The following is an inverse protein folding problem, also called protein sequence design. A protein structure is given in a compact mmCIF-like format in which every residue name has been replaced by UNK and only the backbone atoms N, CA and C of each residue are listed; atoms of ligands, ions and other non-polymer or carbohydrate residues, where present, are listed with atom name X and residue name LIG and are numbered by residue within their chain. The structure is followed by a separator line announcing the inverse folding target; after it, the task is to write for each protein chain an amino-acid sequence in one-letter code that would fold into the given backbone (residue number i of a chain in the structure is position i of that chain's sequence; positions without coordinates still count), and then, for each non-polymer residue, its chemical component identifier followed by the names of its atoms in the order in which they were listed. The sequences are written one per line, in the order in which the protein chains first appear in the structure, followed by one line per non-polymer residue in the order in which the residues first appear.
data_IF_004901395144
#
_entry.id   IF_004901395144
#
_cell.length_a   1.000
_cell.length_b   1.000
_cell.length_c   1.000
_cell.angle_alpha   90.00
_cell.angle_beta   90.00
_cell.angle_gamma   90.00
#
_symmetry.space_group_name_H-M   'P 1'
#
loop_
_entity.id
_entity.type
_entity.pdbx_description
1 polymer ?
#
# COMPACT_ATOMS: atom_id res chain seq x y z
N UNK A 1 28.23 -34.70 19.09
CA UNK A 1 28.23 -33.33 18.93
C UNK A 1 29.02 -32.90 18.15
N UNK A 2 29.35 -33.32 16.76
CA UNK A 2 30.43 -32.95 16.27
C UNK A 2 29.77 -31.63 15.29
N UNK A 3 31.08 -30.68 15.58
CA UNK A 3 31.13 -29.11 14.54
C UNK A 3 30.44 -28.89 13.67
N UNK A 4 29.12 -28.25 13.62
CA UNK A 4 28.77 -27.47 11.99
C UNK A 4 29.71 -26.41 11.79
N UNK A 5 30.80 -26.75 12.12
CA UNK A 5 32.25 -25.42 11.70
C UNK A 5 31.69 -24.94 10.36
N UNK A 6 31.55 -23.98 10.08
CA UNK A 6 31.49 -23.63 8.88
C UNK A 6 33.16 -23.12 8.48
N UNK A 7 32.95 -23.18 7.09
CA UNK A 7 34.47 -22.58 6.45
C UNK A 7 35.08 -21.31 7.18
N UNK A 8 35.85 -21.40 7.59
CA UNK A 8 36.68 -19.99 7.57
C UNK A 8 36.78 -19.08 6.09
N UNK A 9 35.84 -17.99 6.21
CA UNK A 9 35.83 -16.70 4.93
C UNK A 9 37.57 -16.05 4.99
N UNK A 10 37.59 -16.03 4.09
CA UNK A 10 38.79 -15.07 3.54
C UNK A 10 38.97 -13.86 4.01
N UNK A 11 39.93 -12.97 4.53
CA UNK A 11 40.14 -11.87 4.90
C UNK A 11 38.99 -10.61 3.98
N UNK A 12 38.59 -9.86 4.25
CA UNK A 12 37.47 -9.09 3.60
C UNK A 12 38.61 -7.66 3.44
N UNK A 13 39.01 -7.99 1.97
CA UNK A 13 39.48 -6.40 1.07
C UNK A 13 38.26 -4.82 1.26
N UNK A 14 38.93 -4.34 1.69
CA UNK A 14 38.57 -2.75 1.97
C UNK A 14 39.12 -1.55 1.83
N UNK A 15 38.74 -0.74 0.76
CA UNK A 15 39.70 0.07 0.24
C UNK A 15 39.92 1.08 2.04
N UNK A 16 40.55 2.14 1.16
CA UNK A 16 40.74 3.34 2.37
C UNK A 16 39.43 4.02 2.50
N UNK A 17 38.86 4.33 1.50
CA UNK A 17 37.94 5.21 1.54
C UNK A 17 36.76 4.56 1.70
N UNK A 18 36.49 3.06 1.89
CA UNK A 18 35.22 2.15 2.56
C UNK A 18 35.86 2.50 3.55
N UNK A 19 37.03 2.18 4.24
CA UNK A 19 37.26 1.88 5.97
C UNK A 19 36.92 3.34 6.36
N UNK A 20 37.48 4.39 5.89
CA UNK A 20 36.78 5.97 6.57
C UNK A 20 35.79 5.78 6.27
N UNK A 21 34.63 5.66 5.72
CA UNK A 21 32.95 5.39 5.71
C UNK A 21 33.00 4.74 6.38
N UNK A 22 33.38 3.64 6.57
CA UNK A 22 32.97 2.49 8.26
C UNK A 22 32.98 3.45 9.42
N UNK A 23 34.42 4.06 9.55
CA UNK A 23 34.68 4.51 10.46
C UNK A 23 33.95 5.70 11.11
N UNK A 24 33.45 6.45 10.12
CA UNK A 24 32.37 7.69 10.48
C UNK A 24 30.88 7.21 10.58
N UNK A 25 30.40 6.28 10.12
CA UNK A 25 29.07 5.47 10.31
C UNK A 25 29.49 5.14 11.85
N UNK A 26 30.60 4.44 12.71
CA UNK A 26 30.57 4.16 13.61
C UNK A 26 30.68 5.11 14.66
N UNK A 27 31.39 6.11 14.26
CA UNK A 27 31.93 7.58 15.60
C UNK A 27 30.56 8.41 15.25
N UNK A 28 29.50 8.63 14.22
CA UNK A 28 28.46 9.61 14.12
C UNK A 28 27.22 8.73 15.08
N UNK A 29 26.87 9.37 16.07
CA UNK A 29 26.29 9.81 17.01
C UNK A 29 24.43 9.25 16.53
N UNK A 30 24.19 9.99 15.44
CA UNK A 30 22.77 9.64 15.02
C UNK A 30 22.20 8.34 14.27
N UNK A 31 23.54 7.76 13.60
CA UNK A 31 23.75 6.42 13.36
C UNK A 31 22.92 5.31 13.57
N UNK A 32 21.94 4.44 12.89
CA UNK A 32 21.01 3.75 13.57
C UNK A 32 22.03 2.79 13.95
N UNK A 33 21.56 1.81 15.24
CA UNK A 33 22.50 1.17 15.89
C UNK A 33 22.92 -0.26 14.59
N UNK A 34 21.92 -0.74 14.70
CA UNK A 34 22.32 -2.08 13.16
C UNK A 34 23.15 -1.64 11.98
N UNK A 35 23.26 -0.30 11.76
CA UNK A 35 24.51 0.00 10.62
C UNK A 35 25.93 0.10 11.23
N UNK A 36 25.49 1.10 12.44
CA UNK A 36 26.77 0.48 12.89
C UNK A 36 27.64 -0.69 13.84
N UNK A 37 26.35 -1.99 14.33
CA UNK A 37 26.70 -2.94 14.65
C UNK A 37 27.56 -3.69 13.31
N UNK A 38 26.79 -3.11 11.85
CA UNK A 38 27.08 -4.25 10.59
C UNK A 38 28.48 -3.31 10.25
N UNK A 39 28.55 -2.38 10.45
CA UNK A 39 30.08 -1.68 10.13
C UNK A 39 31.14 -2.29 11.16
N UNK A 40 30.96 -2.49 12.34
CA UNK A 40 32.27 -3.06 13.42
C UNK A 40 32.62 -4.67 12.40
N UNK A 41 31.49 -5.60 12.00
CA UNK A 41 31.52 -6.39 11.68
C UNK A 41 32.58 -6.52 10.74
N UNK A 42 32.35 -5.55 9.55
CA UNK A 42 32.96 -5.45 8.42
C UNK A 42 34.69 -5.04 8.46
N UNK A 43 34.75 -3.80 9.63
CA UNK A 43 36.14 -3.29 10.24
C UNK A 43 36.63 -4.10 10.80
N UNK A 44 36.47 -4.93 11.58
CA UNK A 44 37.59 -6.50 12.18
C UNK A 44 37.18 -7.57 11.40
N UNK A 45 36.63 -8.39 10.29
CA UNK A 45 36.86 -8.72 9.30
C UNK A 45 37.86 -8.65 8.28
N UNK A 46 38.09 -7.28 8.34
CA UNK A 46 39.11 -6.84 7.39
C UNK A 46 40.31 -6.67 8.18
N UNK A 47 40.27 -6.83 9.27
CA UNK A 47 41.73 -6.19 10.36
C UNK A 47 42.35 -8.23 10.65
N UNK A 48 41.46 -9.15 9.79
CA UNK A 48 41.54 -10.78 9.61
C UNK A 48 40.99 -11.28 10.48
N UNK A 49 40.21 -10.69 11.58
CA UNK A 49 39.01 -11.69 12.62
C UNK A 49 38.17 -12.46 11.80
N UNK A 50 38.46 -13.58 12.44
CA UNK A 50 37.26 -14.92 12.26
C UNK A 50 36.08 -14.42 12.61
N UNK A 51 35.15 -15.41 11.82
CA UNK A 51 33.70 -15.20 11.84
C UNK A 51 33.16 -15.68 13.59
N UNK A 52 34.31 -16.49 14.09
CA UNK A 52 33.95 -16.68 15.72
C UNK A 52 34.63 -15.76 16.78
N UNK A 53 35.26 -15.22 15.76
CA UNK A 53 35.99 -13.42 17.08
C UNK A 53 35.47 -12.37 16.69
N UNK A 54 34.72 -12.24 15.89
CA UNK A 54 34.28 -11.07 15.32
C UNK A 54 32.78 -11.14 15.97
N UNK A 55 31.83 -12.68 16.53
CA UNK A 55 31.12 -13.07 17.08
C UNK A 55 31.39 -13.01 18.69
N UNK A 56 32.14 -13.50 19.00
CA UNK A 56 32.77 -13.10 20.52
C UNK A 56 32.67 -11.75 21.02
N UNK A 57 33.53 -10.66 19.91
CA UNK A 57 34.15 -9.31 20.38
C UNK A 57 32.53 -8.37 20.65
N UNK A 58 31.18 -8.72 19.39
CA UNK A 58 30.70 -7.93 19.19
C UNK A 58 28.69 -8.76 20.01
N UNK A 59 29.14 -9.42 20.66
CA UNK A 59 28.46 -10.30 21.69
C UNK A 59 27.10 -10.88 20.51
N UNK A 60 27.30 -11.35 19.39
CA UNK A 60 26.44 -11.75 18.22
C UNK A 60 26.28 -13.42 17.90
N UNK A 61 25.45 -13.75 17.12
CA UNK A 61 25.49 -15.06 16.53
C UNK A 61 26.58 -15.03 15.34
N UNK A 62 27.64 -16.09 14.98
CA UNK A 62 28.56 -16.92 14.20
C UNK A 62 27.81 -16.60 12.81
N UNK A 63 26.70 -16.80 12.70
CA UNK A 63 25.78 -16.83 11.59
C UNK A 63 25.62 -15.27 11.19
N UNK A 64 25.23 -14.41 11.80
CA UNK A 64 24.94 -12.86 11.49
C UNK A 64 26.35 -12.34 10.97
N UNK A 65 27.42 -12.42 11.94
CA UNK A 65 29.31 -12.01 11.50
C UNK A 65 28.66 -12.56 9.96
N UNK A 66 28.51 -13.74 9.58
CA UNK A 66 29.26 -14.34 8.14
C UNK A 66 28.28 -13.61 7.47
N UNK A 67 26.85 -13.95 7.64
CA UNK A 67 25.91 -13.32 6.27
C UNK A 67 26.21 -11.58 5.96
N UNK A 68 27.13 -10.81 7.30
CA UNK A 68 27.02 -9.79 6.56
C UNK A 68 28.91 -9.84 6.11
N UNK A 69 29.38 -10.73 6.27
CA UNK A 69 31.08 -10.68 5.60
C UNK A 69 30.26 -10.89 3.96
N UNK A 70 29.65 -12.29 3.69
CA UNK A 70 29.06 -12.51 2.53
C UNK A 70 28.68 -11.71 2.08
N UNK A 71 27.53 -10.88 2.03
CA UNK A 71 26.82 -9.97 1.82
C UNK A 71 27.69 -8.27 0.98
N UNK A 72 28.84 -8.25 2.12
CA UNK A 72 29.97 -7.32 1.45
C UNK A 72 30.81 -7.68 0.75
N UNK A 73 31.25 -8.80 0.19
CA UNK A 73 31.96 -9.46 -0.70
C UNK A 73 30.97 -9.38 -2.17
N UNK A 74 29.92 -10.25 -1.54
CA UNK A 74 28.63 -9.89 -2.48
C UNK A 74 28.24 -8.52 -3.70
N UNK A 75 28.83 -7.28 -2.67
CA UNK A 75 28.02 -5.79 -2.81
C UNK A 75 29.78 -5.23 -3.20
N UNK A 76 30.63 -5.69 -3.27
CA UNK A 76 32.51 -5.16 -3.14
C UNK A 76 31.92 -4.60 -4.79
N UNK A 77 32.23 -4.90 -5.77
CA UNK A 77 32.02 -3.94 -7.02
C UNK A 77 30.57 -3.55 -7.39
N UNK A 78 29.68 -2.97 -6.57
CA UNK A 78 28.70 -2.19 -6.33
C UNK A 78 29.24 -0.57 -6.21
N UNK A 79 28.58 0.26 -6.99
CA UNK A 79 28.97 1.75 -7.23
C UNK A 79 28.19 2.36 -5.69
N UNK A 80 27.38 1.08 -5.35
CA UNK A 80 26.08 1.93 -4.10
C UNK A 80 27.27 2.56 -2.55
N UNK A 81 26.99 3.46 -2.03
CA UNK A 81 27.41 4.07 -0.96
C UNK A 81 27.68 2.62 0.29
N UNK A 82 28.33 3.25 1.28
CA UNK A 82 29.09 2.11 2.57
C UNK A 82 27.45 1.94 3.17
N UNK A 83 26.73 3.21 3.09
CA UNK A 83 25.66 2.92 4.12
C UNK A 83 24.43 1.89 3.62
N UNK A 84 24.13 2.12 1.81
CA UNK A 84 23.63 1.44 1.49
C UNK A 84 23.57 -0.10 1.27
N UNK A 85 25.18 -0.35 1.44
CA UNK A 85 25.50 -1.55 1.65
C UNK A 85 25.45 -2.19 2.80
N UNK A 86 25.29 -1.32 4.13
CA UNK A 86 24.87 -2.19 4.71
C UNK A 86 23.19 -1.82 5.42
N UNK A 87 22.77 -1.48 4.75
CA UNK A 87 21.37 -1.00 4.77
C UNK A 87 20.69 -2.71 4.39
N UNK A 88 19.11 -2.96 5.02
CA UNK A 88 18.64 -3.72 4.81
C UNK A 88 17.77 -3.28 3.38
N UNK A 89 18.01 -4.82 2.53
CA UNK A 89 17.16 -4.82 1.57
C UNK A 89 15.67 -4.50 1.21
N UNK A 90 15.28 -3.66 1.05
CA UNK A 90 13.65 -3.56 0.69
C UNK A 90 13.26 -4.96 0.77
N UNK A 91 12.33 -5.30 1.88
CA UNK A 91 11.34 -6.43 2.42
C UNK A 91 10.02 -6.05 0.88
N UNK A 92 10.06 -7.30 0.39
CA UNK A 92 9.36 -6.90 -0.76
C UNK A 92 7.99 -7.38 0.52
N UNK A 93 6.55 -6.71 0.81
CA UNK A 93 5.61 -7.12 1.34
C UNK A 93 4.98 -8.30 1.48
N UNK A 94 4.18 -9.03 1.84
CA UNK A 94 3.32 -10.19 1.87
C UNK A 94 2.75 -9.94 0.37
N UNK A 95 2.90 -11.25 -0.76
CA UNK A 95 2.20 -10.94 -1.86
C UNK A 95 0.97 -10.53 -1.55
N UNK A 96 0.15 -9.86 -2.59
CA UNK A 96 -1.17 -9.05 -2.59
C UNK A 96 -2.35 -10.46 -2.69
N UNK A 97 -3.70 -10.32 -1.41
CA UNK A 97 -3.73 -11.89 -1.67
C UNK A 97 -5.18 -12.06 -2.70
N UNK A 98 -4.92 -10.49 -3.16
CA UNK A 98 -5.94 -10.95 -4.65
C UNK A 98 -5.06 -10.00 -5.78
N UNK A 99 -5.83 -10.43 -7.15
CA UNK A 99 -5.15 -10.03 -8.04
C UNK A 99 -5.56 -8.97 -8.69
N UNK A 100 -4.94 -7.88 -9.34
CA UNK A 100 -5.46 -6.92 -10.23
C UNK A 100 -6.81 -7.11 -10.96
N UNK A 101 -6.77 -8.06 -11.66
CA UNK A 101 -8.04 -8.49 -12.23
C UNK A 101 -9.14 -8.71 -11.16
N UNK A 102 -9.07 -9.36 -10.43
CA UNK A 102 -10.41 -9.34 -9.09
C UNK A 102 -10.33 -8.15 -8.42
N UNK A 103 -9.39 -7.36 -8.48
CA UNK A 103 -10.02 -6.24 -7.20
C UNK A 103 -10.52 -5.00 -8.75
N UNK A 104 -9.93 -4.89 -9.99
CA UNK A 104 -10.62 -4.10 -11.15
C UNK A 104 -12.27 -4.67 -11.66
N UNK A 105 -12.32 -5.65 -11.20
CA UNK A 105 -14.24 -6.31 -11.11
C UNK A 105 -14.93 -5.68 -10.22
N UNK A 106 -14.47 -6.16 -8.52
CA UNK A 106 -14.74 -5.26 -7.32
C UNK A 106 -15.33 -3.89 -7.83
N UNK A 107 -14.35 -3.05 -8.27
CA UNK A 107 -14.58 -1.89 -8.83
C UNK A 107 -15.88 -1.36 -9.70
N UNK A 108 -15.43 -2.31 -11.09
CA UNK A 108 -16.55 -2.02 -11.87
C UNK A 108 -18.19 -2.36 -11.42
N UNK A 109 -18.06 -3.73 -10.56
CA UNK A 109 -19.34 -3.88 -9.94
C UNK A 109 -19.57 -2.71 -9.06
N UNK A 110 -18.92 -1.98 -8.19
CA UNK A 110 -19.38 -1.23 -7.05
C UNK A 110 -19.72 -0.07 -8.20
N UNK A 111 -19.35 0.15 -9.35
CA UNK A 111 -20.11 1.29 -10.23
C UNK A 111 -21.42 0.99 -11.06
N UNK A 112 -21.70 -0.19 -10.77
CA UNK A 112 -22.91 -0.21 -11.16
C UNK A 112 -24.21 -0.26 -10.75
N UNK A 113 -25.67 0.03 -11.20
CA UNK A 113 -26.64 -0.55 -10.10
C UNK A 113 -26.97 -1.69 -9.55
N UNK A 114 -26.93 -1.81 -8.51
CA UNK A 114 -27.08 -3.04 -8.35
C UNK A 114 -28.62 -3.83 -8.62
N UNK A 115 -29.73 -2.74 -8.91
CA UNK A 115 -30.89 -3.57 -9.61
C UNK A 115 -30.19 -4.77 -11.18
N UNK A 116 -29.29 -3.82 -12.16
CA UNK A 116 -28.73 -5.28 -12.78
C UNK A 116 -27.79 -6.42 -12.18
N UNK A 117 -28.23 -6.44 -11.45
CA UNK A 117 -27.43 -7.82 -10.52
C UNK A 117 -28.51 -8.88 -9.88
N UNK A 118 -29.93 -8.09 -9.83
CA UNK A 118 -31.08 -8.85 -9.17
C UNK A 118 -31.23 -8.65 -7.50
N UNK A 119 -30.38 -7.69 -7.33
CA UNK A 119 -30.74 -7.22 -5.74
C UNK A 119 -31.43 -6.04 -5.26
N UNK A 120 -32.33 -6.43 -4.56
CA UNK A 120 -33.54 -5.35 -4.01
C UNK A 120 -32.87 -4.42 -2.91
N UNK A 121 -31.67 -3.82 -3.99
CA UNK A 121 -30.81 -2.66 -3.12
C UNK A 121 -30.51 -1.31 -3.87
N UNK A 122 -30.87 -0.04 -3.04
CA UNK A 122 -30.96 1.22 -3.38
C UNK A 122 -29.51 1.39 -3.92
N UNK A 123 -28.49 0.84 -3.00
CA UNK A 123 -27.44 1.09 -3.48
C UNK A 123 -26.09 -0.06 -2.92
N UNK A 124 -24.98 -0.74 -3.57
CA UNK A 124 -24.03 -1.42 -2.99
C UNK A 124 -23.38 -0.78 -1.34
N UNK A 125 -23.44 -1.57 -0.17
CA UNK A 125 -22.89 -2.11 1.09
C UNK A 125 -21.58 -3.02 0.28
N UNK A 126 -20.43 -2.76 1.37
CA UNK A 126 -18.85 -3.62 1.00
C UNK A 126 -19.48 -5.18 1.06
N UNK A 127 -20.53 -5.49 2.15
CA UNK A 127 -20.87 -6.80 2.30
C UNK A 127 -21.86 -7.48 1.22
N UNK A 128 -22.50 -6.50 0.62
CA UNK A 128 -23.15 -6.94 -0.64
C UNK A 128 -22.61 -7.34 -1.67
N UNK A 129 -20.99 -6.77 -2.22
CA UNK A 129 -20.04 -6.22 -2.95
C UNK A 129 -18.77 -7.66 -2.71
N UNK A 130 -19.19 -8.02 -1.47
CA UNK A 130 -18.63 -9.24 -1.23
C UNK A 130 -19.32 -10.41 -1.67
N UNK A 131 -20.60 -11.15 -0.91
CA UNK A 131 -21.13 -11.49 -1.51
C UNK A 131 -21.72 -11.50 -3.11
N UNK A 132 -21.66 -10.70 -3.91
CA UNK A 132 -21.70 -10.87 -5.00
C UNK A 132 -20.33 -11.17 -5.88
N UNK A 133 -19.45 -10.99 -5.05
CA UNK A 133 -18.22 -10.90 -5.85
C UNK A 133 -17.54 -12.78 -5.97
N UNK A 134 -18.40 -13.49 -4.86
CA UNK A 134 -18.11 -14.94 -4.49
C UNK A 134 -19.07 -15.34 -5.12
N UNK A 135 -20.22 -14.92 -5.36
CA UNK A 135 -21.70 -15.56 -6.39
C UNK A 135 -21.21 -15.28 -7.98
N UNK A 136 -20.11 -14.52 -8.19
CA UNK A 136 -19.31 -14.19 -9.83
C UNK A 136 -17.98 -15.35 -9.75
N UNK A 137 -18.29 -15.95 -8.59
CA UNK A 137 -16.88 -16.93 -8.63
C UNK A 137 -15.44 -15.80 -9.20
N UNK A 138 -15.55 -14.77 -8.68
CA UNK A 138 -14.23 -13.83 -8.91
C UNK A 138 -12.85 -14.05 -7.56
N UNK A 139 -13.97 -14.48 -6.44
CA UNK A 139 -12.98 -14.83 -5.30
C UNK A 139 -13.68 -15.88 -4.46
N UNK A 140 -12.89 -16.77 -4.24
CA UNK A 140 -13.61 -17.86 -3.01
C UNK A 140 -13.99 -17.63 -1.93
N UNK A 141 -13.39 -16.09 -1.20
CA UNK A 141 -13.95 -15.47 0.08
C UNK A 141 -13.04 -13.97 0.39
N UNK A 142 -13.80 -13.02 0.85
CA UNK A 142 -13.31 -11.77 0.74
C UNK A 142 -14.41 -11.69 1.61
N UNK A 143 -14.13 -10.76 3.07
CA UNK A 143 -14.46 -10.08 4.12
C UNK A 143 -15.14 -8.49 3.58
N UNK A 144 -16.13 -8.41 4.12
CA UNK A 144 -16.88 -6.65 3.74
C UNK A 144 -15.72 -6.12 3.86
N UNK A 145 -15.00 -5.92 5.54
CA UNK A 145 -14.02 -4.80 5.90
C UNK A 145 -12.93 -4.87 4.80
N UNK A 146 -12.23 -6.00 4.07
CA UNK A 146 -11.37 -5.78 3.03
C UNK A 146 -11.81 -5.15 1.92
N UNK A 147 -13.36 -5.56 1.29
CA UNK A 147 -14.13 -4.91 0.33
C UNK A 147 -13.87 -3.18 0.42
N UNK A 148 -14.35 -3.20 2.11
CA UNK A 148 -14.60 -1.62 2.05
C UNK A 148 -13.21 -0.61 2.53
N UNK A 149 -11.79 -1.58 2.89
CA UNK A 149 -10.65 -0.81 2.74
C UNK A 149 -10.13 -0.79 1.15
N UNK A 150 -10.63 -1.65 0.12
CA UNK A 150 -10.07 -1.63 -1.26
C UNK A 150 -10.79 -0.15 -1.79
N UNK A 151 -12.03 -0.06 -1.57
CA UNK A 151 -13.09 1.16 -2.18
C UNK A 151 -12.48 2.36 -1.27
N UNK A 152 -12.23 2.24 0.07
CA UNK A 152 -11.67 3.77 0.23
C UNK A 152 -9.96 3.57 -0.48
N UNK A 153 -9.38 2.98 -0.41
CA UNK A 153 -7.68 3.28 -1.24
C UNK A 153 -8.16 3.84 -2.90
N UNK A 154 -9.35 2.96 -3.49
CA UNK A 154 -9.56 3.95 -4.25
C UNK A 154 -10.68 4.70 -4.59
N UNK A 155 -10.27 5.62 -3.03
CA UNK A 155 -11.65 6.96 -3.12
C UNK A 155 -13.20 6.35 -3.71
N UNK A 156 -13.46 5.55 -3.99
CA UNK A 156 -15.20 5.22 -4.40
C UNK A 156 -16.06 4.95 -3.11
N UNK A 157 -17.05 5.79 -3.78
CA UNK A 157 -18.27 5.38 -2.54
C UNK A 157 -20.04 4.96 -2.96
N UNK A 158 -19.86 4.15 -3.26
CA UNK A 158 -20.80 3.54 -3.69
C UNK A 158 -22.16 3.34 -3.11
N UNK A 159 -22.58 3.87 -2.53
CA UNK A 159 -23.46 4.08 -0.67
C UNK A 159 -23.65 5.64 -1.13
N UNK A 160 -23.17 6.52 -1.99
CA UNK A 160 -23.00 8.00 -1.80
C UNK A 160 -23.75 8.48 -3.57
N UNK A 161 -24.84 8.30 -3.68
CA UNK A 161 -25.59 9.43 -5.22
C UNK A 161 -25.17 10.61 -4.64
N UNK A 162 -25.25 11.47 -5.34
CA UNK A 162 -24.91 12.53 -5.37
C UNK A 162 -26.06 12.79 -6.43
N UNK A 163 -26.70 13.31 -6.23
CA UNK A 163 -28.22 14.49 -7.31
C UNK A 163 -28.03 16.01 -6.91
N UNK A 164 -28.41 16.28 -7.93
CA UNK A 164 -28.55 17.61 -8.25
C UNK A 164 -29.92 18.14 -8.32
N UNK A 165 -31.00 18.43 -7.25
CA UNK A 165 -32.53 18.51 -7.34
C UNK A 165 -32.25 20.05 -8.07
N UNK A 166 -31.41 20.79 -8.61
CA UNK A 166 -31.55 21.65 -9.88
C UNK A 166 -30.14 21.30 -10.20
N UNK A 167 -30.15 21.42 -11.65
CA UNK A 167 -28.95 21.32 -12.68
C UNK A 167 -27.67 22.67 -11.64
N UNK A 168 -26.56 22.43 -12.10
CA UNK A 168 -25.52 22.93 -11.77
C UNK A 168 -25.97 23.99 -13.18
N UNK A 169 -25.98 25.32 -12.80
CA UNK A 169 -25.78 25.83 -13.78
C UNK A 169 -25.20 26.20 -14.95
N UNK A 170 -25.13 25.07 -15.98
CA UNK A 170 -24.01 24.48 -16.82
C UNK A 170 -24.17 26.19 -18.25
N UNK A 171 -22.95 25.84 -18.39
CA UNK A 171 -23.03 27.72 -19.44
C UNK A 171 -24.23 27.46 -20.92
N UNK A 172 -24.71 26.00 -21.11
CA UNK A 172 -25.30 26.08 -22.29
C UNK A 172 -27.00 25.75 -21.79
N UNK A 173 -27.23 26.00 -20.67
CA UNK A 173 -28.61 25.81 -20.84
C UNK A 173 -29.37 27.26 -21.36
N UNK A 174 -30.07 27.23 -22.64
CA UNK A 174 -30.91 28.40 -23.16
C UNK A 174 -32.15 29.22 -22.46
N UNK A 175 -31.96 30.62 -22.13
CA UNK A 175 -32.25 31.01 -21.17
C UNK A 175 -33.73 30.32 -20.93
N UNK A 176 -34.37 30.09 -19.85
CA UNK A 176 -35.78 29.69 -19.75
C UNK A 176 -37.13 30.40 -20.53
N UNK A 177 -37.60 29.67 -21.69
CA UNK A 177 -38.93 30.86 -21.81
C UNK A 177 -39.96 31.03 -20.81
N UNK A 178 -40.62 32.09 -20.80
CA UNK A 178 -41.26 33.05 -20.08
C UNK A 178 -42.31 32.49 -20.35
N UNK A 179 -43.11 30.97 -20.06
CA UNK A 179 -44.20 30.71 -19.68
C UNK A 179 -44.95 30.98 -18.99
N UNK A 180 -45.90 32.39 -19.79
CA UNK A 180 -47.09 32.73 -19.24
C UNK A 180 -48.05 32.17 -19.13
N UNK A 181 -48.42 31.35 -18.17
CA UNK A 181 -49.99 30.38 -18.03
C UNK A 181 -50.44 32.15 -17.49
N UNK A 182 -51.57 31.70 -18.61
CA UNK A 182 -52.95 32.67 -18.97
C UNK A 182 -53.61 31.99 -18.37
N UNK A 183 -54.03 32.80 -16.95
CA UNK A 183 -55.01 32.39 -16.09
C UNK A 183 -56.27 32.34 -16.98
N UNK A 184 -57.24 31.11 -16.96
CA UNK A 184 -58.63 31.41 -17.43
C UNK A 184 -59.42 31.11 -16.16
N UNK A 185 -59.78 32.18 -15.75
CA UNK A 185 -60.92 32.43 -14.67
C UNK A 185 -62.56 32.25 -15.37
N UNK A 186 -63.03 31.17 -15.78
CA UNK A 186 -64.05 30.84 -16.03
C UNK A 186 -65.07 31.10 -14.63
N UNK A 187 -65.61 32.16 -14.46
CA UNK A 187 -66.91 32.78 -13.89
C UNK A 187 -67.98 31.79 -13.96
N UNK A 188 -68.58 30.41 -12.87
CA UNK A 188 -69.90 29.93 -12.84
C UNK A 188 -71.03 30.84 -12.24
N UNK A 189 -71.80 31.90 -12.86
CA UNK A 189 -72.69 32.29 -12.17
C UNK A 189 -73.72 31.24 -11.87
N UNK A 190 -74.14 30.96 -10.24
CA UNK A 190 -74.91 30.55 -9.90
C UNK A 190 -75.70 31.11 -8.58
N UNK A 191 -76.82 31.26 -8.70
CA UNK A 191 -77.69 32.56 -8.18
C UNK A 191 -77.97 32.11 -6.74
N UNK A 192 -78.17 33.01 -5.86
CA UNK A 192 -78.02 32.73 -3.90
C UNK A 192 -79.79 32.66 -3.73
N UNK A 193 -79.80 31.61 -3.05
CA UNK A 193 -81.05 31.63 -2.32
C UNK A 193 -81.20 31.47 -1.06
N UNK A 194 -81.85 32.73 -0.58
CA UNK A 194 -81.51 33.10 0.63
C UNK A 194 -83.28 33.09 1.68
N UNK A 195 -83.00 32.86 2.73
CA UNK A 195 -84.12 32.48 3.89
C UNK A 195 -84.51 31.63 4.38
#
# INVERSE_FOLDING_TARGET
MESDAWPPLPALVVSASERRALEQLVKRPSTPQQLVLRAKIILLASAGESQGQIARELGIGEPMSRCWRRRWQELQTSELPVAERLADAPCPGAPATFTLEQITQLYALACAPPEQYGRPISHWTPRELADELVKQGVVERISGRHVGRLLAAAKLKPHRSRYWLHPPPTRTLPPKSKTSARSTNKRLSGPNVGR
#
